data_IF_115693848958
#
_entry.id   IF_115693848958
#
_cell.length_a   1.000
_cell.length_b   1.000
_cell.length_c   1.000
_cell.angle_alpha   90.00
_cell.angle_beta   90.00
_cell.angle_gamma   90.00
#
_symmetry.space_group_name_H-M   'P 1'
#
loop_
_entity.id
_entity.type
_entity.pdbx_description
1 polymer ?
#
# COMPACT_ATOMS: atom_id res chain seq x y z
N UNK A 1 67.75 11.37 -19.53
CA UNK A 1 68.51 10.10 -19.51
C UNK A 1 67.66 9.41 -18.39
N UNK A 2 66.56 8.15 -19.25
CA UNK A 2 66.78 7.28 -19.34
C UNK A 2 66.10 6.47 -17.69
N UNK A 3 64.80 5.59 -18.03
CA UNK A 3 64.63 4.68 -19.28
C UNK A 3 63.33 3.92 -19.16
N UNK A 4 62.37 4.24 -19.99
CA UNK A 4 61.50 3.39 -20.28
C UNK A 4 61.99 1.68 -19.66
N UNK A 5 61.12 1.09 -18.95
CA UNK A 5 61.04 -0.73 -18.44
C UNK A 5 59.86 -1.16 -18.68
N UNK A 6 59.19 -1.17 -19.86
CA UNK A 6 58.34 -2.24 -20.27
C UNK A 6 58.40 -3.51 -19.93
N UNK A 7 57.18 -4.21 -18.98
CA UNK A 7 57.60 -5.04 -18.70
C UNK A 7 55.62 -6.24 -19.16
N UNK A 8 55.67 -6.48 -19.94
CA UNK A 8 54.15 -7.52 -20.67
C UNK A 8 54.76 -8.60 -19.85
N UNK A 9 53.91 -9.20 -19.13
CA UNK A 9 53.63 -10.42 -19.11
C UNK A 9 52.16 -10.70 -19.78
N UNK A 10 51.86 -11.30 -20.84
CA UNK A 10 50.43 -11.92 -21.00
C UNK A 10 51.07 -13.20 -20.77
N UNK A 11 49.69 -14.25 -20.21
CA UNK A 11 49.74 -15.55 -20.31
C UNK A 11 48.25 -16.04 -20.16
N UNK A 12 47.76 -16.01 -21.32
CA UNK A 12 46.61 -17.15 -21.52
C UNK A 12 46.92 -18.45 -21.07
N UNK A 13 45.89 -18.69 -20.70
CA UNK A 13 45.82 -20.35 -19.96
C UNK A 13 44.23 -21.02 -19.91
N UNK A 14 44.14 -21.50 -21.33
CA UNK A 14 43.18 -22.85 -21.39
C UNK A 14 42.06 -22.63 -21.39
N UNK A 15 41.24 -22.43 -22.05
CA UNK A 15 39.81 -23.22 -22.29
C UNK A 15 39.57 -24.63 -22.17
N UNK A 16 38.48 -24.72 -21.11
CA UNK A 16 38.88 -26.65 -21.28
C UNK A 16 37.05 -26.74 -20.98
N UNK A 17 36.24 -26.47 -22.60
CA UNK A 17 34.74 -27.23 -22.70
C UNK A 17 34.44 -28.27 -22.02
N UNK A 18 33.58 -28.69 -21.27
CA UNK A 18 32.79 -30.13 -21.33
C UNK A 18 31.49 -30.18 -21.69
N UNK A 19 31.41 -30.33 -22.96
CA UNK A 19 29.96 -29.93 -23.63
C UNK A 19 29.55 -32.11 -23.24
N UNK A 20 28.40 -31.71 -22.65
CA UNK A 20 28.17 -33.33 -22.68
C UNK A 20 26.57 -33.67 -23.51
N UNK A 21 27.10 -34.47 -24.89
CA UNK A 21 25.51 -34.59 -25.65
C UNK A 21 25.40 -36.12 -25.01
N UNK A 22 23.72 -36.45 -24.84
CA UNK A 22 23.05 -37.55 -24.76
C UNK A 22 21.54 -37.78 -25.66
N UNK A 23 21.84 -38.08 -27.28
CA UNK A 23 21.00 -37.92 -28.11
C UNK A 23 19.84 -38.95 -27.39
N UNK A 24 18.62 -39.12 -27.67
CA UNK A 24 17.92 -40.44 -27.72
C UNK A 24 16.90 -40.08 -28.33
N UNK A 25 16.83 -40.37 -29.91
CA UNK A 25 15.78 -40.24 -30.15
C UNK A 25 14.81 -41.38 -30.11
N UNK A 26 13.52 -41.32 -30.17
CA UNK A 26 12.17 -42.39 -30.01
C UNK A 26 10.69 -41.79 -30.27
N UNK A 27 10.85 -41.92 -32.15
CA UNK A 27 9.67 -41.64 -33.14
C UNK A 27 8.97 -42.54 -32.66
N UNK A 28 7.31 -42.44 -32.43
CA UNK A 28 6.49 -43.50 -32.39
C UNK A 28 5.46 -42.31 -33.15
N UNK A 29 5.49 -43.25 -34.44
CA UNK A 29 4.77 -42.72 -35.36
C UNK A 29 3.39 -43.65 -35.64
N UNK A 30 2.14 -43.23 -34.82
CA UNK A 30 1.26 -44.30 -34.79
C UNK A 30 -0.57 -43.44 -35.04
N UNK A 31 -0.80 -43.72 -36.62
CA UNK A 31 -2.01 -43.46 -37.18
C UNK A 31 -3.02 -42.67 -36.89
N UNK A 32 -2.97 -41.57 -37.95
CA UNK A 32 -4.34 -40.97 -38.36
C UNK A 32 -5.48 -41.83 -38.34
N UNK A 33 -6.86 -41.78 -36.92
CA UNK A 33 -8.25 -42.19 -37.33
C UNK A 33 -9.26 -40.96 -37.51
N UNK A 34 -9.92 -40.65 -38.08
CA UNK A 34 -10.46 -39.92 -38.59
C UNK A 34 -11.84 -40.36 -38.73
N UNK A 35 -13.01 -39.20 -38.47
CA UNK A 35 -14.44 -39.30 -38.47
C UNK A 35 -15.06 -39.63 -37.08
N UNK A 36 -15.58 -39.08 -36.36
CA UNK A 36 -17.15 -38.80 -36.34
C UNK A 36 -17.50 -38.26 -35.23
N UNK A 37 -18.69 -37.28 -35.55
CA UNK A 37 -19.93 -36.77 -34.55
C UNK A 37 -19.71 -36.64 -32.73
N UNK A 38 -20.46 -35.63 -33.07
CA UNK A 38 -20.61 -34.44 -32.06
C UNK A 38 -21.82 -35.43 -30.67
N UNK A 39 -21.31 -35.42 -29.71
CA UNK A 39 -22.65 -35.40 -28.46
C UNK A 39 -22.24 -34.51 -27.55
N UNK A 40 -22.64 -33.39 -26.81
CA UNK A 40 -22.08 -32.72 -25.76
C UNK A 40 -22.03 -33.96 -24.66
N UNK A 41 -21.60 -33.66 -23.48
CA UNK A 41 -21.40 -34.23 -22.05
C UNK A 41 -20.45 -33.35 -21.45
N UNK A 42 -21.21 -32.76 -20.68
CA UNK A 42 -20.72 -31.64 -19.74
C UNK A 42 -20.01 -32.41 -18.84
N UNK A 43 -19.05 -31.73 -18.25
CA UNK A 43 -17.75 -32.95 -17.58
C UNK A 43 -18.44 -32.93 -15.94
N UNK A 44 -18.54 -33.75 -15.85
CA UNK A 44 -18.94 -34.43 -14.19
C UNK A 44 -18.23 -34.18 -13.22
N UNK A 45 -18.87 -32.84 -12.88
CA UNK A 45 -18.22 -32.34 -12.05
C UNK A 45 -18.18 -33.34 -10.44
N UNK A 46 -16.72 -33.38 -9.71
CA UNK A 46 -16.76 -33.75 -8.61
C UNK A 46 -17.46 -33.56 -7.23
N UNK A 47 -18.09 -33.83 -6.82
CA UNK A 47 -19.00 -34.34 -5.89
C UNK A 47 -18.14 -34.71 -4.54
N UNK A 48 -18.13 -33.69 -3.50
CA UNK A 48 -17.71 -34.60 -2.51
C UNK A 48 -18.88 -34.77 -1.27
N UNK A 49 -18.69 -36.04 -0.99
CA UNK A 49 -19.77 -36.72 -0.42
C UNK A 49 -19.06 -36.98 1.33
N UNK A 50 -18.74 -36.08 1.63
CA UNK A 50 -18.04 -35.77 3.13
C UNK A 50 -19.30 -34.77 3.95
N UNK A 51 -20.01 -35.25 4.94
CA UNK A 51 -20.85 -34.43 5.51
C UNK A 51 -20.26 -33.51 6.60
N UNK A 52 -19.97 -32.33 5.73
CA UNK A 52 -19.74 -31.16 7.24
C UNK A 52 -20.59 -30.66 7.96
N UNK A 53 -20.87 -30.74 9.05
CA UNK A 53 -21.57 -30.14 10.21
C UNK A 53 -21.13 -28.57 10.25
N UNK A 54 -21.63 -27.73 9.20
CA UNK A 54 -21.40 -26.68 9.94
C UNK A 54 -22.30 -25.82 8.95
N UNK A 55 -23.40 -25.09 9.97
CA UNK A 55 -24.74 -23.62 9.75
C UNK A 55 -24.58 -23.49 8.41
N UNK A 56 -25.36 -23.93 7.49
CA UNK A 56 -24.97 -23.12 6.02
C UNK A 56 -25.34 -21.96 6.24
N UNK A 57 -24.61 -21.03 5.64
CA UNK A 57 -24.37 -19.22 5.85
C UNK A 57 -25.61 -19.59 4.33
N UNK A 58 -26.65 -18.49 4.87
CA UNK A 58 -27.61 -17.96 3.72
C UNK A 58 -27.02 -16.75 2.86
N UNK A 59 -26.25 -17.73 1.71
CA UNK A 59 -25.74 -16.64 0.70
C UNK A 59 -27.54 -15.76 -0.15
N UNK A 60 -27.92 -15.01 0.64
CA UNK A 60 -28.60 -14.12 -0.37
C UNK A 60 -27.91 -13.23 -1.01
N UNK A 61 -27.82 -13.45 -2.05
CA UNK A 61 -27.99 -12.87 -3.69
C UNK A 61 -28.55 -11.10 -3.03
N UNK A 62 -27.63 -10.35 -2.80
CA UNK A 62 -28.01 -8.91 -2.83
C UNK A 62 -28.26 -8.34 -3.61
N UNK A 63 -28.94 -8.45 -4.66
CA UNK A 63 -29.23 -7.70 -5.81
C UNK A 63 -29.15 -6.04 -5.71
N UNK A 64 -27.94 -5.75 -6.47
CA UNK A 64 -27.73 -4.58 -6.37
C UNK A 64 -28.45 -3.30 -7.49
N UNK A 65 -29.24 -2.80 -7.05
CA UNK A 65 -30.31 -2.32 -7.55
C UNK A 65 -29.81 -1.22 -8.60
N UNK A 66 -28.72 -0.89 -9.26
CA UNK A 66 -28.42 0.47 -10.43
C UNK A 66 -29.22 -0.05 -11.26
N UNK A 67 -30.22 0.35 -11.45
CA UNK A 67 -31.65 0.72 -12.07
C UNK A 67 -31.18 2.23 -12.78
N UNK A 68 -30.38 1.91 -14.01
CA UNK A 68 -30.65 3.68 -15.18
C UNK A 68 -31.80 4.53 -15.08
N UNK A 69 -31.64 5.12 -13.81
CA UNK A 69 -32.94 6.01 -13.64
C UNK A 69 -32.16 6.90 -15.18
N UNK A 70 -32.65 7.01 -16.25
CA UNK A 70 -32.61 7.74 -17.07
C UNK A 70 -34.44 8.84 -17.17
N UNK A 71 -33.92 10.01 -16.76
CA UNK A 71 -34.98 10.91 -17.63
C UNK A 71 -34.91 12.02 -16.98
N UNK A 72 -34.70 13.31 -17.82
CA UNK A 72 -35.63 14.88 -17.74
C UNK A 72 -34.55 15.31 -16.75
N UNK A 73 -33.85 16.81 -17.73
CA UNK A 73 -33.56 17.77 -17.59
C UNK A 73 -35.02 18.85 -17.52
N UNK A 74 -34.56 19.68 -16.50
CA UNK A 74 -36.02 20.82 -16.21
C UNK A 74 -34.90 21.86 -15.77
N UNK A 75 -34.92 23.15 -16.59
CA UNK A 75 -34.88 24.35 -15.86
C UNK A 75 -34.33 24.70 -14.55
N UNK A 76 -33.71 25.90 -15.21
CA UNK A 76 -32.64 26.88 -14.59
C UNK A 76 -33.91 27.78 -13.68
N UNK A 77 -33.44 27.97 -12.35
CA UNK A 77 -34.31 28.87 -11.57
C UNK A 77 -33.50 29.33 -10.30
N UNK A 78 -32.82 30.75 -10.47
CA UNK A 78 -32.47 31.63 -9.79
C UNK A 78 -32.12 31.62 -8.37
N UNK A 79 -30.63 32.52 -8.28
CA UNK A 79 -29.70 32.20 -7.15
C UNK A 79 -30.65 33.02 -5.86
N UNK A 80 -30.48 32.59 -4.65
CA UNK A 80 -30.63 33.66 -3.60
C UNK A 80 -29.94 33.31 -2.35
N UNK A 81 -28.52 34.25 -2.35
CA UNK A 81 -27.85 34.14 -1.25
C UNK A 81 -28.40 34.77 -0.03
N UNK A 82 -28.70 33.75 1.21
CA UNK A 82 -29.50 34.29 2.31
C UNK A 82 -28.03 34.52 3.59
N UNK A 83 -27.92 35.83 3.69
CA UNK A 83 -26.97 36.24 4.68
C UNK A 83 -27.09 35.73 5.85
N UNK A 84 -26.22 35.26 6.15
CA UNK A 84 -25.80 34.71 7.85
C UNK A 84 -25.68 36.29 8.40
N UNK A 85 -26.49 36.31 9.79
CA UNK A 85 -25.58 37.48 10.67
C UNK A 85 -25.83 36.60 12.27
N UNK A 86 -24.53 36.66 12.80
CA UNK A 86 -25.08 36.22 14.41
C UNK A 86 -24.98 37.06 15.52
N UNK A 87 -25.74 36.63 16.47
CA UNK A 87 -25.66 37.23 17.52
C UNK A 87 -25.19 36.45 18.66
N UNK A 88 -24.33 37.02 19.50
CA UNK A 88 -23.22 36.09 20.11
C UNK A 88 -24.43 35.78 21.73
N UNK A 89 -23.89 34.80 22.25
CA UNK A 89 -24.85 34.48 23.82
C UNK A 89 -24.39 35.63 25.24
N UNK A 90 -25.31 35.73 25.98
CA UNK A 90 -24.98 36.52 26.97
C UNK A 90 -25.33 35.31 28.37
N UNK A 91 -24.17 35.49 28.96
CA UNK A 91 -23.83 34.97 30.61
C UNK A 91 -25.06 35.09 31.25
N UNK A 92 -25.35 34.50 32.31
CA UNK A 92 -25.37 34.67 33.67
C UNK A 92 -25.69 33.18 34.42
N UNK A 93 -24.51 32.57 34.99
CA UNK A 93 -24.73 32.74 37.06
C UNK A 93 -26.08 32.65 37.69
N UNK A 94 -25.81 31.55 38.15
CA UNK A 94 -25.33 31.54 39.71
C UNK A 94 -25.75 29.93 40.53
N UNK A 95 -25.04 29.27 40.98
CA UNK A 95 -24.51 28.42 42.18
C UNK A 95 -25.77 28.34 43.00
N UNK A 96 -26.59 27.08 43.40
CA UNK A 96 -26.74 26.79 44.63
C UNK A 96 -26.83 25.38 44.94
N UNK A 97 -25.78 24.92 45.81
CA UNK A 97 -25.57 23.61 46.19
C UNK A 97 -26.18 23.29 47.86
N UNK A 98 -27.16 22.14 47.37
CA UNK A 98 -27.74 21.64 49.17
C UNK A 98 -28.33 20.48 48.98
N UNK A 99 -27.40 19.34 48.96
CA UNK A 99 -27.57 18.80 50.26
C UNK A 99 -28.46 17.51 50.28
N UNK A 100 -28.55 16.15 50.55
CA UNK A 100 -29.24 15.11 50.33
C UNK A 100 -29.21 15.00 51.71
N UNK A 101 -29.69 13.87 52.74
CA UNK A 101 -30.75 12.19 52.18
C UNK A 101 -32.20 11.75 52.84
N UNK A 102 -32.80 11.40 52.27
CA UNK A 102 -33.99 10.31 53.04
C UNK A 102 -34.39 10.13 52.37
N UNK A 103 -34.68 8.35 52.09
CA UNK A 103 -34.86 7.00 52.44
C UNK A 103 -36.43 7.06 52.32
N UNK A 104 -37.45 5.78 52.34
CA UNK A 104 -37.52 5.22 51.01
C UNK A 104 -39.14 5.00 50.89
N UNK A 105 -39.36 4.74 49.30
CA UNK A 105 -40.20 3.84 48.42
C UNK A 105 -41.69 3.45 49.28
N UNK A 106 -43.03 4.18 48.68
CA UNK A 106 -44.05 3.89 48.89
C UNK A 106 -44.34 2.74 47.54
N UNK A 107 -45.52 1.95 47.44
CA UNK A 107 -46.06 1.01 46.48
C UNK A 107 -47.04 1.37 45.64
N UNK A 108 -46.28 0.90 44.16
CA UNK A 108 -47.14 1.10 42.84
C UNK A 108 -48.39 0.40 43.15
N UNK A 109 -49.49 1.14 42.68
CA UNK A 109 -51.03 0.99 41.98
C UNK A 109 -50.65 0.61 40.12
N UNK A 110 -51.24 -0.31 39.69
CA UNK A 110 -50.87 -0.76 38.15
C UNK A 110 -51.02 0.25 37.10
N UNK A 111 -50.74 0.22 36.39
CA UNK A 111 -50.65 1.67 34.90
C UNK A 111 -52.12 1.50 33.98
N UNK A 112 -52.55 2.29 34.28
CA UNK A 112 -53.82 2.98 32.71
C UNK A 112 -52.72 3.34 31.93
N UNK A 113 -52.83 2.58 30.54
CA UNK A 113 -52.57 3.26 29.41
C UNK A 113 -53.06 4.45 28.80
N UNK A 114 -52.15 5.61 28.98
CA UNK A 114 -52.54 7.14 28.99
C UNK A 114 -51.66 7.55 27.81
N UNK A 115 -51.77 8.09 26.41
CA UNK A 115 -51.50 8.90 25.29
C UNK A 115 -50.07 9.74 25.70
N UNK A 116 -49.63 9.17 24.89
CA UNK A 116 -48.33 9.52 23.62
C UNK A 116 -48.11 11.25 23.87
N UNK A 117 -46.69 11.30 24.38
CA UNK A 117 -46.11 12.41 24.60
C UNK A 117 -44.64 12.50 23.66
N UNK A 118 -45.15 12.82 22.72
CA UNK A 118 -43.72 13.15 21.40
C UNK A 118 -42.82 14.10 22.23
N UNK A 119 -41.43 13.18 22.80
CA UNK A 119 -40.42 14.39 23.47
C UNK A 119 -39.81 14.52 22.35
N UNK A 120 -39.37 15.72 21.91
CA UNK A 120 -38.40 16.49 21.25
C UNK A 120 -37.04 15.96 21.24
N UNK A 121 -36.99 15.16 20.43
CA UNK A 121 -35.31 14.37 20.28
C UNK A 121 -34.34 15.45 20.10
N UNK A 122 -33.55 16.32 21.21
CA UNK A 122 -32.62 17.10 21.23
C UNK A 122 -31.53 16.49 20.21
N UNK A 123 -31.27 17.82 19.37
CA UNK A 123 -30.55 17.35 18.15
C UNK A 123 -29.25 17.31 18.91
N UNK A 124 -28.31 16.30 19.53
CA UNK A 124 -27.21 16.12 19.59
C UNK A 124 -26.59 15.87 18.02
N UNK A 125 -25.43 16.11 18.14
CA UNK A 125 -24.40 16.33 16.87
C UNK A 125 -24.32 15.23 16.09
N UNK A 126 -24.75 14.72 15.12
CA UNK A 126 -24.39 13.36 14.05
C UNK A 126 -23.20 13.09 13.76
N UNK A 127 -22.60 13.73 14.27
CA UNK A 127 -20.93 13.96 13.18
C UNK A 127 -20.57 12.80 14.89
N UNK A 128 -20.72 12.49 15.44
CA UNK A 128 -19.82 11.73 16.94
C UNK A 128 -20.31 10.09 16.54
N UNK A 129 -21.42 9.63 16.30
CA UNK A 129 -22.21 8.67 15.95
C UNK A 129 -21.31 8.23 15.00
N UNK A 130 -21.22 8.55 13.57
CA UNK A 130 -20.56 7.79 12.72
C UNK A 130 -19.15 7.12 12.73
N UNK A 131 -18.33 8.04 13.97
CA UNK A 131 -17.19 7.32 14.16
C UNK A 131 -17.08 6.04 15.27
N UNK A 132 -18.14 5.69 16.14
CA UNK A 132 -17.73 4.54 16.67
C UNK A 132 -18.14 3.92 16.00
N UNK A 133 -18.12 3.29 14.96
CA UNK A 133 -18.31 2.08 14.47
C UNK A 133 -16.52 2.26 13.72
N UNK A 134 -15.87 3.31 13.44
CA UNK A 134 -14.73 2.75 13.64
C UNK A 134 -13.43 1.95 14.14
N UNK A 135 -14.07 2.35 15.97
CA UNK A 135 -12.96 1.56 16.80
C UNK A 135 -13.24 0.22 17.16
N UNK A 136 -12.27 -0.47 17.07
CA UNK A 136 -12.49 -2.40 17.38
C UNK A 136 -12.14 -2.21 18.51
N UNK A 137 -12.67 -3.47 19.26
CA UNK A 137 -12.54 -3.89 20.77
C UNK A 137 -11.20 -4.53 21.04
N UNK A 138 -10.31 -4.80 20.05
CA UNK A 138 -8.49 -5.13 19.92
C UNK A 138 -8.18 -3.40 20.22
N UNK A 139 -8.59 -2.03 19.06
CA UNK A 139 -7.78 -1.28 19.41
C UNK A 139 -8.34 -0.46 21.30
N UNK A 140 -9.43 -0.82 21.52
CA UNK A 140 -9.59 -0.04 23.12
C UNK A 140 -9.05 -0.98 23.94
N UNK A 141 -8.66 -2.54 23.28
CA UNK A 141 -7.60 -2.93 24.92
C UNK A 141 -6.58 -2.41 24.76
N UNK A 142 -5.62 -2.54 22.92
CA UNK A 142 -4.64 -1.60 22.79
C UNK A 142 -4.67 -0.37 23.41
N UNK A 143 -5.37 0.83 23.42
CA UNK A 143 -5.39 1.87 24.28
C UNK A 143 -5.36 1.79 25.92
N UNK A 144 -6.02 1.03 26.08
CA UNK A 144 -6.63 0.65 27.85
C UNK A 144 -5.13 0.68 27.96
N UNK A 145 -4.73 -0.78 27.71
CA UNK A 145 -2.77 -1.10 28.13
C UNK A 145 -2.04 -0.10 28.19
N UNK A 146 -1.84 0.90 26.77
CA UNK A 146 -0.80 1.34 26.86
C UNK A 146 -0.92 2.73 27.23
N UNK A 147 -2.13 3.26 27.60
CA UNK A 147 -2.38 4.18 28.63
C UNK A 147 -2.46 3.73 30.04
N UNK A 148 -2.43 2.51 30.38
CA UNK A 148 -2.60 2.25 31.82
C UNK A 148 -0.88 2.21 32.26
N UNK A 149 0.22 1.88 31.20
CA UNK A 149 1.32 1.74 30.98
C UNK A 149 2.26 3.13 30.93
N UNK A 150 1.88 3.58 30.04
CA UNK A 150 2.71 4.70 30.06
C UNK A 150 2.11 6.26 30.50
N UNK A 151 1.19 6.15 30.82
CA UNK A 151 0.00 7.16 31.41
C UNK A 151 0.15 9.03 30.42
N UNK A 152 0.67 8.60 28.86
CA UNK A 152 0.99 9.53 27.93
C UNK A 152 0.14 9.44 26.51
N UNK A 153 -0.75 10.05 26.26
CA UNK A 153 -1.54 9.51 25.53
C UNK A 153 -1.06 9.64 24.45
N UNK A 154 0.41 10.92 23.83
CA UNK A 154 1.27 11.17 22.66
C UNK A 154 2.25 9.80 22.68
N UNK A 155 2.63 9.37 23.87
CA UNK A 155 3.53 8.11 23.72
C UNK A 155 2.47 7.22 22.88
N UNK A 156 1.51 6.75 23.56
CA UNK A 156 0.19 5.85 22.74
C UNK A 156 0.25 6.10 21.41
N UNK A 157 -0.17 7.04 21.16
CA UNK A 157 -0.53 7.57 19.83
C UNK A 157 1.21 7.41 18.74
N UNK A 158 2.02 7.86 19.05
CA UNK A 158 3.09 6.80 18.66
C UNK A 158 3.94 5.53 18.20
N UNK A 159 3.73 5.00 19.58
CA UNK A 159 3.94 3.60 19.68
C UNK A 159 2.64 2.58 19.35
N UNK A 160 1.50 3.09 19.26
CA UNK A 160 0.94 1.95 19.19
C UNK A 160 0.08 1.49 17.74
N UNK A 161 0.25 0.67 17.37
CA UNK A 161 -0.26 0.43 15.90
C UNK A 161 -1.73 -0.26 15.63
N UNK A 162 -2.80 0.58 15.98
CA UNK A 162 -4.28 0.83 15.84
C UNK A 162 -4.40 -0.06 14.57
N UNK A 163 -5.79 -0.68 14.18
CA UNK A 163 -6.22 -1.19 13.16
C UNK A 163 -5.98 -0.15 11.55
N UNK A 164 -6.40 1.26 12.25
CA UNK A 164 -6.54 2.23 11.12
C UNK A 164 -5.63 3.65 11.84
N UNK A 165 -5.17 4.34 10.92
CA UNK A 165 -4.44 5.73 11.28
C UNK A 165 -5.50 6.29 12.25
N UNK A 166 -5.24 6.52 13.61
CA UNK A 166 -6.10 7.45 14.03
C UNK A 166 -5.39 9.45 14.77
N UNK A 167 -5.77 10.36 14.71
CA UNK A 167 -5.27 11.22 15.00
C UNK A 167 -5.08 11.53 16.43
N UNK A 168 -4.19 12.03 17.13
CA UNK A 168 -3.91 11.95 18.47
C UNK A 168 -4.94 13.08 19.18
N UNK A 169 -6.10 13.76 18.82
CA UNK A 169 -7.33 14.16 18.86
C UNK A 169 -8.45 13.19 19.18
N UNK A 170 -8.24 11.86 17.99
CA UNK A 170 -9.33 10.93 18.03
C UNK A 170 -8.79 10.09 19.25
N UNK A 171 -8.05 10.07 19.66
CA UNK A 171 -7.43 9.14 20.57
C UNK A 171 -7.71 9.03 21.82
N UNK A 172 -7.62 10.84 22.57
CA UNK A 172 -7.64 11.56 23.21
C UNK A 172 -9.81 11.38 23.57
N UNK A 173 -10.04 11.77 22.58
CA UNK A 173 -11.48 11.93 22.50
C UNK A 173 -12.24 10.54 23.14
N UNK A 174 -11.76 9.30 22.19
CA UNK A 174 -11.82 7.88 22.67
C UNK A 174 -11.46 7.63 23.81
N UNK A 175 -10.25 8.04 24.52
CA UNK A 175 -9.77 7.46 25.70
C UNK A 175 -11.00 8.28 26.56
N UNK A 176 -11.11 9.65 26.67
CA UNK A 176 -12.29 10.34 27.42
C UNK A 176 -13.81 9.76 27.04
N UNK A 177 -13.95 9.16 26.19
CA UNK A 177 -15.80 8.19 26.41
C UNK A 177 -15.06 7.29 26.46
N UNK A 178 -14.42 6.14 26.64
CA UNK A 178 -14.11 5.06 27.70
C UNK A 178 -14.35 5.36 29.62
N UNK A 179 -13.78 6.18 29.68
CA UNK A 179 -13.59 7.49 31.33
C UNK A 179 -15.11 8.09 31.29
N UNK A 180 -15.69 8.50 30.46
CA UNK A 180 -17.25 9.49 30.91
C UNK A 180 -18.04 8.70 30.28
N UNK A 181 -18.29 8.38 29.21
CA UNK A 181 -19.42 7.97 28.37
C UNK A 181 -19.64 6.53 29.11
N UNK A 182 -21.13 6.04 30.10
CA UNK A 182 -21.23 5.22 30.43
C UNK A 182 -21.89 4.25 29.52
N UNK A 183 -22.42 4.56 28.54
CA UNK A 183 -22.81 3.97 27.57
C UNK A 183 -22.20 3.03 26.36
N UNK A 184 -20.63 3.70 26.07
CA UNK A 184 -19.58 3.52 25.24
C UNK A 184 -18.65 2.84 26.33
N UNK A 185 -18.44 3.17 27.26
CA UNK A 185 -17.20 1.99 28.30
C UNK A 185 -18.08 0.96 28.38
N UNK A 186 -19.29 0.30 28.62
CA UNK A 186 -20.15 -0.54 28.99
C UNK A 186 -19.85 -1.17 27.94
N UNK A 187 -20.04 -1.36 26.86
CA UNK A 187 -20.32 -1.31 25.41
C UNK A 187 -19.29 -2.08 25.09
N UNK A 188 -17.63 -1.57 24.70
CA UNK A 188 -16.62 -1.34 24.85
C UNK A 188 -16.01 -2.57 25.78
N UNK A 189 -16.01 -2.57 27.21
CA UNK A 189 -15.72 -3.60 28.45
C UNK A 189 -16.74 -4.92 28.08
N UNK A 190 -17.70 -4.60 27.11
CA UNK A 190 -18.43 -5.92 27.03
C UNK A 190 -17.83 -6.63 25.40
N UNK A 191 -17.17 -5.90 25.03
CA UNK A 191 -16.56 -6.30 23.77
C UNK A 191 -15.83 -6.74 23.46
N UNK A 192 -14.53 -6.02 24.56
CA UNK A 192 -13.19 -6.83 24.60
C UNK A 192 -13.48 -7.92 25.57
N UNK A 193 -14.48 -8.38 26.87
CA UNK A 193 -14.20 -9.42 27.24
C UNK A 193 -14.79 -10.48 26.24
N UNK A 194 -15.69 -10.52 25.01
CA UNK A 194 -15.54 -11.28 23.73
C UNK A 194 -14.71 -11.40 23.28
N UNK A 195 -13.56 -10.94 22.72
CA UNK A 195 -12.48 -10.97 22.12
C UNK A 195 -11.56 -12.64 22.57
N UNK A 196 -11.08 -13.66 21.88
CA UNK A 196 -10.51 -14.59 21.75
C UNK A 196 -9.49 -14.78 23.00
N UNK A 197 -9.22 -15.67 23.52
CA UNK A 197 -8.25 -15.63 24.78
C UNK A 197 -6.83 -15.45 23.80
N UNK A 198 -6.71 -15.90 22.57
CA UNK A 198 -5.27 -15.70 22.10
C UNK A 198 -4.87 -13.98 21.39
N UNK A 199 -6.17 -13.76 21.15
CA UNK A 199 -6.07 -12.03 21.00
C UNK A 199 -5.75 -11.36 21.81
N UNK A 200 -6.17 -11.52 22.58
CA UNK A 200 -6.28 -11.06 23.95
C UNK A 200 -4.44 -11.15 24.46
N UNK A 201 -4.35 -12.04 24.24
CA UNK A 201 -2.70 -12.51 24.79
C UNK A 201 -2.03 -11.67 23.66
N UNK A 202 -1.92 -11.76 22.51
CA UNK A 202 -1.37 -11.04 21.28
C UNK A 202 -1.43 -9.53 21.38
N UNK A 203 -2.63 -9.21 22.09
CA UNK A 203 -2.52 -7.71 22.66
C UNK A 203 -1.77 -7.40 23.55
N UNK A 204 -1.90 -7.85 24.28
CA UNK A 204 -0.92 -8.22 25.85
C UNK A 204 0.74 -8.10 24.96
N UNK A 205 0.83 -9.03 25.09
CA UNK A 205 2.18 -9.31 24.11
C UNK A 205 2.76 -7.76 23.94
N UNK A 206 2.11 -7.03 22.96
CA UNK A 206 2.62 -5.65 22.58
C UNK A 206 1.88 -4.29 23.43
N UNK A 207 1.99 -4.72 24.68
CA UNK A 207 2.00 -3.48 25.92
C UNK A 207 3.41 -3.02 25.34
N UNK A 208 3.59 -1.42 25.54
CA UNK A 208 4.30 -0.64 25.65
C UNK A 208 5.16 -1.19 26.77
N UNK A 209 6.72 -0.36 26.95
CA UNK A 209 7.80 -0.54 28.03
C UNK A 209 7.12 0.81 28.70
N UNK A 210 6.85 0.43 29.63
CA UNK A 210 7.22 1.68 30.90
C UNK A 210 8.76 2.05 31.18
N UNK A 211 8.92 3.61 31.34
CA UNK A 211 10.18 4.23 32.12
C UNK A 211 10.56 2.99 33.09
N UNK A 212 9.78 2.69 34.04
CA UNK A 212 10.46 1.79 34.94
C UNK A 212 11.18 0.53 34.96
N UNK A 213 10.04 0.03 33.18
CA UNK A 213 10.58 -1.40 33.01
C UNK A 213 12.38 -1.11 32.19
N UNK A 214 11.88 -0.12 31.34
CA UNK A 214 13.86 0.50 31.09
C UNK A 214 14.98 0.87 31.75
N UNK A 215 14.19 1.19 32.91
CA UNK A 215 15.24 1.56 33.75
C UNK A 215 15.87 -0.08 34.06
N UNK A 216 15.21 -1.02 34.25
CA UNK A 216 15.44 -2.04 35.20
C UNK A 216 16.89 -3.02 33.76
N UNK A 217 15.94 -2.81 32.10
CA UNK A 217 16.48 -3.25 31.56
C UNK A 217 17.98 -2.30 31.21
N UNK A 218 18.29 -1.12 31.43
CA UNK A 218 19.27 -0.40 31.36
C UNK A 218 20.53 -0.37 32.50
N UNK A 219 20.03 -1.40 32.78
CA UNK A 219 21.76 -1.76 34.02
C UNK A 219 21.86 -3.11 33.59
N UNK A 220 21.37 -3.59 33.02
CA UNK A 220 21.87 -4.75 32.26
C UNK A 220 22.89 -4.87 31.13
N UNK A 221 24.24 -4.52 31.79
CA UNK A 221 25.25 -4.21 30.83
C UNK A 221 25.49 -4.55 29.47
N UNK A 222 25.63 -3.83 28.04
CA UNK A 222 25.76 -4.05 26.94
C UNK A 222 26.60 -5.06 26.44
N UNK A 223 27.79 -5.12 27.55
CA UNK A 223 29.11 -6.56 27.29
C UNK A 223 28.72 -7.37 28.01
N UNK A 224 27.74 -7.90 28.47
CA UNK A 224 27.63 -8.92 29.28
C UNK A 224 26.45 -9.78 28.08
N UNK A 225 27.04 -11.18 28.02
CA UNK A 225 25.96 -11.96 27.57
C UNK A 225 24.56 -12.30 27.77
N UNK A 226 24.17 -11.74 28.40
CA UNK A 226 22.70 -12.08 28.72
C UNK A 226 22.03 -13.03 28.49
N UNK A 227 21.79 -14.11 28.77
CA UNK A 227 20.87 -15.09 28.56
C UNK A 227 19.74 -14.99 28.74
N UNK A 228 18.80 -16.08 28.59
CA UNK A 228 17.17 -15.97 28.76
C UNK A 228 16.91 -16.20 30.18
N UNK A 229 17.56 -16.79 31.01
CA UNK A 229 17.78 -16.88 32.37
C UNK A 229 17.99 -15.56 33.17
N UNK A 230 18.97 -14.81 32.62
CA UNK A 230 18.71 -13.67 33.36
C UNK A 230 17.94 -12.70 33.64
N UNK A 231 17.06 -12.70 32.17
CA UNK A 231 15.98 -11.86 31.74
C UNK A 231 14.58 -12.51 32.65
N UNK A 232 14.81 -13.61 32.93
CA UNK A 232 13.98 -15.08 33.61
C UNK A 232 13.71 -14.28 35.14
N UNK A 233 15.03 -14.36 35.77
CA UNK A 233 15.34 -13.89 37.18
C UNK A 233 15.22 -12.41 37.12
N UNK A 234 15.15 -11.67 36.49
CA UNK A 234 14.89 -10.28 36.84
C UNK A 234 13.70 -9.92 36.41
N UNK A 235 12.77 -10.59 35.78
CA UNK A 235 11.23 -10.80 35.91
C UNK A 235 10.49 -11.25 37.77
N UNK A 236 11.04 -11.99 37.93
CA UNK A 236 10.89 -12.74 39.08
C UNK A 236 11.19 -11.74 40.26
N UNK A 237 12.62 -11.25 39.96
CA UNK A 237 12.70 -10.25 41.15
C UNK A 237 12.40 -8.65 41.29
N UNK A 238 11.77 -8.86 40.11
CA UNK A 238 10.62 -7.26 40.25
C UNK A 238 9.20 -7.27 39.47
N UNK A 239 8.60 -8.13 40.01
CA UNK A 239 7.37 -8.62 39.65
C UNK A 239 6.46 -7.46 39.96
N UNK A 240 6.57 -6.43 40.78
CA UNK A 240 5.63 -4.97 40.48
C UNK A 240 6.01 -4.00 39.35
N UNK A 241 7.38 -4.02 39.16
CA UNK A 241 7.87 -3.45 37.87
C UNK A 241 7.15 -3.67 36.46
N UNK A 242 7.38 -4.71 36.48
CA UNK A 242 7.01 -5.80 35.05
C UNK A 242 5.24 -5.83 34.96
N UNK A 243 5.09 -5.26 33.41
CA UNK A 243 3.59 -5.73 33.10
C UNK A 243 3.58 -6.80 33.01
N UNK A 244 1.93 -7.58 33.50
CA UNK A 244 1.98 -8.85 34.13
C UNK A 244 2.02 -9.81 33.07
N UNK A 245 1.44 -9.47 31.61
CA UNK A 245 2.23 -10.52 30.73
C UNK A 245 3.65 -10.26 30.10
N UNK A 246 4.44 -10.02 30.67
CA UNK A 246 5.85 -9.83 30.38
C UNK A 246 6.74 -11.57 30.70
N UNK A 247 7.81 -11.46 29.47
CA UNK A 247 8.00 -12.93 29.08
C UNK A 247 9.72 -12.59 29.17
N UNK A 248 10.32 -13.43 29.63
CA UNK A 248 11.93 -13.30 29.47
C UNK A 248 12.49 -13.29 28.16
N UNK A 249 11.77 -13.62 27.26
CA UNK A 249 11.91 -13.67 25.90
C UNK A 249 11.55 -11.93 25.17
N UNK A 250 10.46 -11.60 25.94
CA UNK A 250 10.31 -10.70 25.29
C UNK A 250 11.33 -8.90 26.00
N UNK A 251 11.49 -9.28 27.28
CA UNK A 251 12.88 -8.77 28.04
C UNK A 251 13.59 -8.56 27.29
N UNK A 252 14.42 -9.83 26.54
CA UNK A 252 15.55 -9.96 25.72
C UNK A 252 15.50 -9.27 24.75
N UNK A 253 14.44 -9.26 24.07
CA UNK A 253 13.98 -8.55 23.15
C UNK A 253 13.97 -6.99 22.75
N UNK A 254 13.63 -6.64 23.96
CA UNK A 254 13.44 -5.02 24.16
C UNK A 254 14.80 -4.55 24.52
N UNK A 255 15.52 -5.18 25.03
CA UNK A 255 16.94 -5.09 25.80
C UNK A 255 17.96 -4.90 24.52
N UNK A 256 17.96 -5.95 23.59
CA UNK A 256 18.18 -5.90 22.39
C UNK A 256 18.30 -4.93 21.46
N UNK A 257 16.99 -4.46 21.59
CA UNK A 257 16.57 -3.08 20.82
C UNK A 257 17.03 -1.93 21.55
N UNK A 258 17.30 -1.63 22.95
CA UNK A 258 17.53 -0.21 23.59
C UNK A 258 19.36 -0.76 23.40
N UNK A 259 19.60 -1.73 23.28
CA UNK A 259 21.18 -1.93 22.83
C UNK A 259 21.71 -1.42 21.88
N UNK A 260 20.90 -2.01 20.85
CA UNK A 260 20.87 -1.02 19.16
C UNK A 260 20.86 0.07 18.87
N UNK A 261 20.03 1.00 20.05
CA UNK A 261 19.78 2.37 19.73
C UNK A 261 20.89 3.17 21.03
N UNK A 262 21.99 2.11 21.55
CA UNK A 262 22.64 2.49 22.59
C UNK A 262 21.97 3.71 23.67
N UNK A 263 20.55 2.90 24.24
CA UNK A 263 19.85 3.35 25.33
C UNK A 263 20.33 2.18 27.07
N UNK A 264 21.50 1.97 26.76
CA UNK A 264 21.80 1.26 28.24
C UNK A 264 22.41 1.96 28.57
N UNK A 265 22.77 1.87 29.91
CA UNK A 265 23.56 2.72 30.62
C UNK A 265 25.18 3.10 30.77
N UNK A 266 25.77 1.86 30.28
CA UNK A 266 26.85 1.58 29.65
C UNK A 266 27.50 1.57 28.05
N UNK A 267 26.35 1.89 27.56
CA UNK A 267 26.73 2.67 26.34
C UNK A 267 26.76 3.82 26.13
N UNK A 268 27.96 4.53 25.49
CA UNK A 268 27.68 6.00 25.16
C UNK A 268 27.76 6.06 23.66
N UNK A 269 27.14 7.35 23.09
CA UNK A 269 26.75 7.33 21.58
C UNK A 269 28.29 7.90 21.24
N UNK A 270 28.70 6.72 20.47
CA UNK A 270 30.20 7.60 19.53
C UNK A 270 29.63 8.59 19.19
N UNK A 271 30.16 10.02 19.14
CA UNK A 271 30.32 11.26 18.18
C UNK A 271 30.56 11.17 16.94
N UNK A 272 29.56 11.47 16.16
CA UNK A 272 29.49 11.78 14.69
C UNK A 272 31.04 11.92 13.67
N UNK A 273 31.72 10.69 13.40
CA UNK A 273 33.12 11.54 12.91
C UNK A 273 32.55 12.49 12.18
N UNK A 274 34.08 13.89 12.61
CA UNK A 274 34.28 14.33 11.78
C UNK A 274 34.42 14.56 10.35
N UNK A 275 34.18 14.93 9.60
CA UNK A 275 35.18 14.92 7.89
C UNK A 275 35.15 13.23 7.71
N UNK A 276 36.59 12.94 7.22
CA UNK A 276 36.99 11.89 5.93
C UNK A 276 37.33 10.64 6.82
N UNK A 277 36.75 10.49 8.27
CA UNK A 277 37.04 9.62 9.42
C UNK A 277 35.83 9.13 9.26
N UNK A 278 34.51 9.49 8.82
CA UNK A 278 33.24 8.41 8.61
C UNK A 278 33.96 7.47 7.36
N UNK A 279 33.79 6.18 8.18
CA UNK A 279 33.78 5.05 7.86
C UNK A 279 33.38 4.86 5.95
N UNK A 280 33.51 4.63 5.02
CA UNK A 280 32.89 5.10 3.70
C UNK A 280 32.18 3.65 3.32
N UNK A 281 31.18 3.49 2.68
CA UNK A 281 30.65 2.26 2.13
C UNK A 281 31.31 1.07 1.80
N UNK A 282 32.37 1.39 0.97
CA UNK A 282 33.93 0.36 0.59
C UNK A 282 34.45 -0.14 1.62
N UNK A 283 35.38 1.15 2.32
CA UNK A 283 36.18 0.92 3.49
C UNK A 283 35.49 -0.38 4.78
N UNK A 284 33.97 -0.26 4.81
CA UNK A 284 33.56 -0.96 5.43
C UNK A 284 33.18 -2.34 5.15
N UNK A 285 32.91 -2.74 3.60
CA UNK A 285 32.98 -3.48 2.51
C UNK A 285 33.98 -4.60 2.71
N UNK A 286 35.66 -3.88 2.70
CA UNK A 286 36.47 -4.21 3.03
C UNK A 286 37.10 -4.82 4.51
N UNK A 287 36.60 -4.64 5.34
CA UNK A 287 36.93 -4.87 6.74
C UNK A 287 35.39 -6.09 7.23
N UNK A 288 34.75 -6.30 6.12
CA UNK A 288 34.06 -7.86 6.37
C UNK A 288 35.04 -8.94 5.44
N UNK A 289 35.18 -9.88 6.66
CA UNK A 289 36.14 -10.75 5.68
C UNK A 289 35.39 -12.08 5.27
N UNK A 290 35.05 -12.26 3.78
CA UNK A 290 34.35 -12.96 3.07
C UNK A 290 34.43 -14.72 4.04
N UNK A 291 35.46 -14.64 4.34
CA UNK A 291 35.61 -16.09 5.17
C UNK A 291 35.36 -16.52 6.40
N UNK A 292 34.59 -14.94 7.33
CA UNK A 292 33.99 -15.30 7.78
C UNK A 292 32.59 -15.36 7.87
N UNK A 293 31.84 -15.05 7.14
CA UNK A 293 30.24 -14.64 5.96
C UNK A 293 30.75 -16.14 6.08
N UNK A 294 31.59 -17.10 5.16
CA UNK A 294 31.18 -17.88 4.87
C UNK A 294 31.25 -19.29 6.29
N UNK A 295 31.14 -18.66 6.75
CA UNK A 295 30.29 -19.94 8.78
C UNK A 295 29.34 -20.35 7.78
N UNK A 296 29.58 -21.65 7.56
CA UNK A 296 28.66 -22.71 7.11
C UNK A 296 27.06 -22.23 7.15
N UNK A 297 26.55 -21.52 6.51
CA UNK A 297 25.19 -20.91 6.25
C UNK A 297 24.06 -21.76 7.21
N UNK A 298 23.91 -22.00 7.99
CA UNK A 298 23.19 -23.12 9.49
C UNK A 298 22.32 -23.93 7.69
N UNK A 299 22.15 -25.01 7.99
CA UNK A 299 21.14 -25.68 7.16
C UNK A 299 19.53 -25.10 6.98
N UNK A 300 19.51 -24.62 7.95
CA UNK A 300 18.30 -23.96 8.56
C UNK A 300 18.00 -23.01 7.44
N UNK A 301 18.88 -21.84 7.44
CA UNK A 301 18.80 -20.88 6.42
C UNK A 301 18.57 -21.20 5.05
N UNK A 302 19.60 -22.33 4.55
CA UNK A 302 19.54 -22.69 3.31
C UNK A 302 18.17 -23.03 3.17
N UNK A 303 18.09 -23.73 3.90
CA UNK A 303 16.36 -24.51 4.07
C UNK A 303 15.31 -23.55 3.61
N UNK A 304 15.51 -22.58 4.54
CA UNK A 304 14.69 -21.27 4.44
C UNK A 304 14.49 -20.46 3.10
N UNK A 305 15.82 -20.22 2.45
CA UNK A 305 15.79 -19.54 1.44
C UNK A 305 15.21 -20.74 -0.02
N UNK A 306 15.32 -22.20 0.71
CA UNK A 306 14.68 -22.83 -0.77
C UNK A 306 13.39 -22.99 -0.46
N UNK A 307 12.84 -22.71 0.55
CA UNK A 307 11.34 -22.98 0.88
C UNK A 307 10.94 -21.05 0.28
N UNK A 308 11.30 -20.04 0.79
CA UNK A 308 11.32 -18.31 -0.31
C UNK A 308 11.00 -18.81 -1.25
N UNK A 309 11.63 -19.49 -2.44
CA UNK A 309 11.83 -19.89 -3.66
C UNK A 309 11.05 -20.20 -4.41
N UNK A 310 10.70 -21.45 -3.14
CA UNK A 310 9.89 -22.43 -3.78
C UNK A 310 8.37 -21.41 -3.63
N UNK A 311 7.89 -20.69 -2.58
CA UNK A 311 7.08 -19.90 -2.39
C UNK A 311 7.10 -18.93 -3.57
N UNK A 312 7.88 -17.84 -3.66
CA UNK A 312 7.92 -17.11 -5.04
C UNK A 312 7.70 -17.52 -5.79
N UNK A 313 8.00 -18.96 -6.65
CA UNK A 313 8.21 -19.36 -7.75
C UNK A 313 6.76 -19.93 -8.24
N UNK A 314 5.88 -20.47 -7.25
CA UNK A 314 4.42 -20.58 -7.17
C UNK A 314 3.25 -19.79 -7.03
N UNK A 315 4.13 -18.75 -6.59
CA UNK A 315 3.23 -17.38 -6.57
C UNK A 315 3.35 -16.82 -7.93
N UNK A 316 4.66 -16.57 -9.20
CA UNK A 316 4.88 -16.41 -10.11
C UNK A 316 3.97 -17.21 -11.08
N UNK A 317 4.03 -18.71 -10.87
CA UNK A 317 3.23 -19.38 -11.43
C UNK A 317 1.76 -18.79 -11.23
N UNK A 318 1.29 -18.86 -10.14
CA UNK A 318 0.10 -18.38 -9.66
C UNK A 318 -0.51 -16.94 -10.96
N UNK A 319 0.16 -15.76 -10.67
CA UNK A 319 0.10 -14.65 -11.46
C UNK A 319 0.23 -14.86 -12.76
N UNK A 320 1.05 -15.75 -13.54
CA UNK A 320 1.29 -16.09 -14.80
C UNK A 320 -0.39 -16.72 -15.45
N UNK A 321 -0.65 -17.57 -14.47
CA UNK A 321 -1.78 -18.49 -15.32
C UNK A 321 -3.27 -17.33 -14.63
N UNK A 322 -3.31 -16.50 -13.84
CA UNK A 322 -4.30 -15.57 -13.10
C UNK A 322 -4.13 -14.04 -14.69
N UNK A 323 -2.56 -14.01 -15.25
CA UNK A 323 -2.83 -12.76 -16.09
C UNK A 323 -3.63 -13.57 -17.25
N UNK A 324 -4.09 -14.55 -18.02
CA UNK A 324 -4.69 -15.07 -18.71
C UNK A 324 -6.28 -14.61 -18.79
N UNK A 325 -7.02 -14.49 -17.69
CA UNK A 325 -7.95 -14.27 -16.92
C UNK A 325 -8.21 -12.85 -16.72
N UNK A 326 -7.12 -12.27 -16.64
CA UNK A 326 -7.15 -10.61 -16.37
C UNK A 326 -7.08 -10.33 -17.74
N UNK A 327 -6.70 -10.35 -19.00
CA UNK A 327 -6.64 -10.66 -20.41
C UNK A 327 -8.04 -10.34 -20.60
N UNK A 328 -8.57 -11.83 -20.56
CA UNK A 328 -9.93 -12.09 -21.04
C UNK A 328 -10.89 -10.73 -20.30
N UNK A 329 -10.71 -10.74 -19.35
CA UNK A 329 -12.04 -9.64 -18.37
C UNK A 329 -11.12 -7.86 -19.13
N UNK A 330 -10.03 -7.63 -19.30
CA UNK A 330 -9.83 -6.50 -19.90
C UNK A 330 -10.33 -6.57 -21.42
N UNK A 331 -10.34 -7.23 -22.06
CA UNK A 331 -10.62 -7.53 -23.45
C UNK A 331 -12.41 -7.19 -23.14
N UNK A 332 -13.22 -7.59 -22.61
CA UNK A 332 -14.39 -7.91 -22.18
C UNK A 332 -14.85 -6.33 -21.95
N UNK A 333 -13.97 -5.84 -20.81
CA UNK A 333 -14.79 -4.53 -20.37
C UNK A 333 -14.14 -3.34 -21.47
N UNK A 334 -13.23 -3.25 -22.42
CA UNK A 334 -12.46 -2.44 -22.87
C UNK A 334 -12.81 -2.33 -24.57
N UNK A 335 -13.31 -3.45 -24.50
CA UNK A 335 -13.88 -4.09 -25.90
C UNK A 335 -12.55 -4.36 -26.79
N UNK A 336 -11.21 -4.56 -26.51
CA UNK A 336 -10.00 -4.45 -27.29
C UNK A 336 -9.63 -5.75 -27.08
N UNK A 337 -9.95 -6.62 -28.38
CA UNK A 337 -9.07 -7.79 -28.81
C UNK A 337 -8.18 -7.02 -30.18
N UNK A 338 -8.71 -5.98 -30.96
CA UNK A 338 -8.06 -5.69 -32.03
C UNK A 338 -6.07 -5.34 -31.63
N UNK A 339 -5.06 -6.19 -32.42
CA UNK A 339 -3.90 -5.78 -32.26
C UNK A 339 -3.51 -4.05 -32.05
N UNK A 340 -2.85 -3.87 -31.04
CA UNK A 340 -2.93 -2.46 -31.32
C UNK A 340 -1.71 -1.44 -32.13
N UNK A 341 -1.57 -2.36 -32.98
CA UNK A 341 -0.89 -1.76 -34.32
C UNK A 341 -0.67 -2.29 -35.08
N UNK A 342 -1.46 -1.52 -36.53
CA UNK A 342 -1.57 -1.66 -37.90
C UNK A 342 0.45 -1.70 -38.32
N UNK A 343 0.64 -1.98 -39.64
CA UNK A 343 1.64 -1.80 -40.06
C UNK A 343 2.03 -0.36 -40.90
N UNK A 344 0.82 1.10 -40.14
CA UNK A 344 1.38 2.10 -40.77
C UNK A 344 1.06 2.77 -39.35
N UNK A 345 0.63 2.25 -37.84
CA UNK A 345 1.03 2.81 -37.06
C UNK A 345 2.22 2.79 -36.17
N UNK A 346 2.77 4.06 -36.53
CA UNK A 346 4.32 4.19 -35.45
C UNK A 346 3.90 3.79 -34.01
N UNK A 347 3.19 4.55 -33.05
CA UNK A 347 3.28 4.55 -31.42
C UNK A 347 1.30 5.07 -31.71
N UNK A 348 1.21 4.44 -30.17
CA UNK A 348 -0.83 5.02 -29.77
C UNK A 348 -0.42 5.59 -28.73
N UNK A 349 -0.87 6.85 -28.76
CA UNK A 349 -1.66 7.43 -27.43
C UNK A 349 -2.75 6.87 -26.84
N UNK A 350 -2.78 6.83 -25.94
CA UNK A 350 -3.91 5.72 -25.28
C UNK A 350 -4.31 6.32 -24.11
N UNK A 351 -5.68 7.04 -24.39
CA UNK A 351 -6.21 7.44 -23.11
C UNK A 351 -7.54 6.75 -22.64
N UNK A 352 -8.57 7.28 -21.61
CA UNK A 352 -9.54 6.42 -21.30
C UNK A 352 -10.52 6.00 -21.99
N UNK A 353 -10.78 7.34 -22.83
CA UNK A 353 -12.08 7.37 -24.16
C UNK A 353 -11.78 6.86 -25.58
N UNK A 354 -10.25 7.79 -25.92
CA UNK A 354 -10.29 7.80 -26.93
C UNK A 354 -8.97 7.23 -27.03
N UNK A 355 -8.15 6.43 -28.52
CA UNK A 355 -6.76 6.18 -28.61
C UNK A 355 -6.38 6.99 -30.29
N UNK A 356 -5.14 7.47 -29.80
CA UNK A 356 -4.92 8.14 -30.93
C UNK A 356 -3.77 7.48 -32.02
N UNK A 357 -4.47 7.21 -32.65
CA UNK A 357 -2.56 6.63 -33.95
C UNK A 357 -1.49 7.71 -34.51
N UNK A 358 -0.85 7.17 -33.95
CA UNK A 358 0.07 7.97 -34.43
C UNK A 358 1.04 7.11 -35.70
N UNK A 359 0.50 7.58 -37.52
CA UNK A 359 0.56 7.37 -38.36
C UNK A 359 2.10 7.84 -38.74
N UNK A 360 2.37 9.43 -38.24
CA UNK A 360 3.34 10.13 -39.14
C UNK A 360 4.38 10.40 -37.89
N UNK A 361 5.96 11.07 -38.72
CA UNK A 361 6.53 10.75 -37.95
C UNK A 361 6.24 11.98 -36.85
N UNK A 362 5.43 13.21 -37.15
CA UNK A 362 5.63 14.33 -36.43
C UNK A 362 4.07 14.62 -36.26
N UNK A 363 3.54 14.30 -34.49
CA UNK A 363 2.18 14.67 -34.32
C UNK A 363 1.90 15.84 -33.62
N UNK A 364 0.71 16.76 -33.54
CA UNK A 364 0.68 17.98 -32.30
C UNK A 364 -0.19 17.66 -31.57
N UNK A 365 -0.04 17.89 -30.45
CA UNK A 365 -0.98 17.59 -29.19
C UNK A 365 -1.76 18.46 -28.69
N UNK A 366 -2.80 18.75 -28.52
CA UNK A 366 -3.72 19.90 -27.78
C UNK A 366 -5.13 20.01 -27.98
N UNK A 367 -5.60 21.62 -27.80
CA UNK A 367 -7.34 21.93 -28.11
C UNK A 367 -7.77 22.09 -29.49
N UNK A 368 -8.57 21.30 -29.83
CA UNK A 368 -8.63 21.65 -31.45
C UNK A 368 -9.70 22.91 -31.01
N UNK A 369 -9.63 23.89 -32.34
CA UNK A 369 -10.25 25.17 -32.07
C UNK A 369 -10.14 25.48 -33.84
N UNK A 370 -11.27 25.99 -34.45
CA UNK A 370 -11.62 26.80 -35.47
C UNK A 370 -9.70 27.45 -36.43
N UNK A 371 -9.42 27.91 -35.63
CA UNK A 371 -8.20 28.99 -35.84
C UNK A 371 -6.51 27.53 -35.95
N UNK A 372 -6.83 26.77 -35.15
CA UNK A 372 -6.10 25.97 -35.02
C UNK A 372 -6.25 24.67 -35.20
N UNK A 373 -5.92 23.68 -36.33
CA UNK A 373 -5.86 22.33 -36.73
C UNK A 373 -4.55 21.43 -35.95
N UNK A 374 -5.17 20.39 -35.11
CA UNK A 374 -4.27 19.50 -34.60
C UNK A 374 -4.60 17.93 -34.95
N UNK A 375 -3.55 17.74 -34.58
CA UNK A 375 -3.59 16.00 -34.99
C UNK A 375 -4.07 15.08 -34.29
N UNK A 376 -3.85 15.52 -32.66
CA UNK A 376 -4.50 15.00 -31.84
C UNK A 376 -4.93 16.09 -30.80
N UNK A 377 -6.74 16.09 -30.68
CA UNK A 377 -7.59 16.96 -30.44
C UNK A 377 -7.82 16.45 -28.91
N UNK A 378 -7.19 16.70 -27.61
CA UNK A 378 -7.38 16.40 -25.88
C UNK A 378 -8.64 16.18 -25.80
N UNK A 379 -9.31 17.39 -25.98
CA UNK A 379 -10.84 17.61 -25.75
C UNK A 379 -12.09 16.51 -25.76
N UNK A 380 -11.64 15.27 -26.87
CA UNK A 380 -12.57 14.36 -27.24
C UNK A 380 -12.14 13.16 -25.75
N UNK A 381 -11.33 13.34 -24.31
CA UNK A 381 -10.95 12.55 -23.58
C UNK A 381 -11.84 13.06 -22.44
N UNK A 382 -11.63 14.41 -22.29
CA UNK A 382 -12.27 15.31 -21.22
C UNK A 382 -12.06 16.63 -21.44
N UNK A 383 -11.89 17.07 -19.61
CA UNK A 383 -12.26 18.94 -19.73
C UNK A 383 -11.04 18.92 -20.36
N UNK A 384 -10.77 20.17 -21.56
CA UNK A 384 -9.93 20.43 -22.34
C UNK A 384 -9.62 21.60 -22.27
N UNK A 385 -10.02 22.54 -21.17
CA UNK A 385 -10.40 24.22 -20.76
C UNK A 385 -9.01 24.71 -20.64
N UNK A 386 -8.54 23.59 -19.99
CA UNK A 386 -7.19 23.90 -19.05
C UNK A 386 -5.91 23.75 -20.00
N UNK A 387 -6.25 23.27 -21.15
CA UNK A 387 -5.00 22.64 -22.50
C UNK A 387 -4.89 23.69 -23.89
N UNK A 388 -3.93 24.21 -23.39
CA UNK A 388 -3.37 24.80 -24.79
C UNK A 388 -4.00 24.17 -25.90
N UNK A 389 -3.81 25.46 -26.74
CA UNK A 389 -4.58 24.87 -27.97
C UNK A 389 -2.96 24.34 -29.00
N UNK A 390 -2.07 24.89 -28.53
CA UNK A 390 -0.68 23.75 -29.00
C UNK A 390 -0.24 23.74 -27.93
N UNK A 391 -0.59 22.19 -27.27
CA UNK A 391 0.28 22.11 -25.91
C UNK A 391 1.96 21.07 -25.98
N UNK A 392 1.50 20.22 -26.72
CA UNK A 392 2.90 19.66 -26.94
C UNK A 392 3.01 19.31 -28.24
N UNK A 393 4.00 18.28 -28.99
CA UNK A 393 4.52 17.66 -30.33
C UNK A 393 5.48 16.47 -29.80
N UNK A 394 5.13 15.40 -30.62
CA UNK A 394 5.68 14.19 -30.45
C UNK A 394 6.11 13.90 -31.84
N UNK A 395 7.74 13.30 -31.79
CA UNK A 395 8.19 13.54 -32.83
C UNK A 395 9.31 12.37 -32.68
N UNK A 396 9.29 11.75 -33.78
CA UNK A 396 10.06 10.36 -34.36
C UNK A 396 11.55 10.84 -34.98
N UNK A 397 12.76 10.51 -34.12
CA UNK A 397 13.69 10.55 -34.71
C UNK A 397 14.08 9.48 -35.50
N UNK A 398 15.40 9.79 -36.71
CA UNK A 398 15.87 8.79 -37.60
C UNK A 398 16.42 7.29 -36.64
N UNK A 399 16.77 7.61 -35.02
CA UNK A 399 17.15 6.66 -34.66
C UNK A 399 16.14 5.94 -33.59
N UNK A 400 14.63 5.87 -34.55
CA UNK A 400 13.87 5.08 -33.54
C UNK A 400 13.06 5.69 -32.00
N UNK A 401 14.12 6.61 -31.62
CA UNK A 401 13.39 7.62 -29.94
C UNK A 401 12.04 8.23 -30.86
N UNK A 402 11.52 8.78 -29.71
CA UNK A 402 10.20 9.54 -29.54
C UNK A 402 11.09 10.70 -28.97
N UNK A 403 10.37 11.39 -29.05
CA UNK A 403 10.83 12.96 -27.67
C UNK A 403 9.48 13.74 -27.97
N UNK A 404 8.90 13.93 -26.66
CA UNK A 404 7.61 14.84 -26.80
C UNK A 404 8.41 16.40 -26.36
N UNK A 405 8.01 17.35 -26.94
CA UNK A 405 8.31 18.85 -26.61
C UNK A 405 7.17 19.27 -25.91
N UNK A 406 7.08 20.23 -24.68
CA UNK A 406 5.98 21.03 -24.28
C UNK A 406 5.80 21.94 -24.87
N UNK A 407 4.87 22.53 -25.28
CA UNK A 407 4.73 23.86 -26.10
C UNK A 407 3.67 24.74 -25.27
N UNK A 408 3.01 24.00 -24.74
CA UNK A 408 1.77 24.64 -24.00
C UNK A 408 2.36 25.37 -22.80
N UNK A 409 2.05 26.44 -22.33
CA UNK A 409 1.66 27.37 -20.77
C UNK A 409 1.92 26.24 -19.62
N UNK A 410 1.49 25.29 -19.29
CA UNK A 410 1.32 24.42 -18.26
C UNK A 410 2.47 23.25 -18.43
N UNK A 411 3.28 22.75 -17.58
CA UNK A 411 3.65 21.60 -17.71
C UNK A 411 3.20 20.00 -18.18
N UNK A 412 3.34 19.28 -18.94
CA UNK A 412 3.34 17.83 -19.16
C UNK A 412 4.09 16.70 -18.21
N UNK A 413 3.57 16.06 -17.42
CA UNK A 413 4.04 14.98 -16.76
C UNK A 413 4.28 13.62 -16.97
N UNK A 414 5.41 13.16 -17.26
CA UNK A 414 5.90 11.91 -18.03
C UNK A 414 6.31 11.20 -16.89
N UNK A 415 5.61 9.85 -16.61
CA UNK A 415 6.31 9.06 -15.57
C UNK A 415 6.33 9.94 -14.34
N UNK A 416 5.10 10.72 -13.85
CA UNK A 416 5.33 11.42 -13.04
C UNK A 416 6.66 12.78 -12.82
N UNK A 417 7.04 12.99 -14.01
CA UNK A 417 8.24 13.95 -13.65
C UNK A 417 7.61 14.96 -14.74
N UNK A 418 7.62 16.22 -14.50
CA UNK A 418 7.58 17.57 -15.54
C UNK A 418 8.57 18.00 -16.36
N UNK A 419 7.42 17.81 -17.23
CA UNK A 419 8.39 18.63 -18.45
C UNK A 419 7.48 20.31 -18.67
N UNK A 420 8.72 21.17 -18.80
CA UNK A 420 8.19 22.78 -18.88
C UNK A 420 8.31 22.67 -20.42
N UNK A 421 7.92 24.06 -20.27
CA UNK A 421 7.37 24.71 -21.29
C UNK A 421 8.71 24.76 -22.39
N UNK A 422 9.05 24.67 -23.40
CA UNK A 422 10.09 24.63 -24.44
C UNK A 422 10.97 23.82 -24.08
N UNK A 423 10.78 23.01 -23.03
CA UNK A 423 11.46 21.31 -22.83
C UNK A 423 11.23 20.17 -23.81
N UNK A 424 12.02 19.23 -23.89
CA UNK A 424 12.15 18.36 -24.60
C UNK A 424 11.93 16.90 -23.90
N UNK A 425 11.36 15.70 -23.73
CA UNK A 425 11.66 14.39 -22.95
C UNK A 425 11.24 13.50 -24.13
N UNK A 426 12.23 12.07 -23.69
CA UNK A 426 12.10 10.97 -24.23
C UNK A 426 10.94 10.35 -23.66
N UNK A 427 10.08 9.87 -24.74
CA UNK A 427 8.93 8.66 -24.54
C UNK A 427 9.72 7.35 -24.35
N UNK A 428 9.31 6.25 -23.75
CA UNK A 428 9.52 5.08 -23.93
C UNK A 428 8.31 4.46 -23.92
N UNK A 429 8.69 2.84 -24.31
CA UNK A 429 7.47 2.10 -24.26
C UNK A 429 6.60 2.35 -22.81
N UNK A 430 5.24 2.23 -23.09
CA UNK A 430 4.31 2.49 -21.57
C UNK A 430 4.54 3.70 -20.93
N UNK A 431 4.82 4.08 -20.89
CA UNK A 431 5.25 5.88 -20.68
C UNK A 431 3.89 6.27 -20.33
N UNK A 432 3.77 6.67 -19.10
CA UNK A 432 2.60 7.61 -18.66
C UNK A 432 2.57 8.60 -19.26
N UNK A 433 1.57 9.28 -19.58
CA UNK A 433 1.66 10.78 -20.30
C UNK A 433 0.80 11.33 -19.47
N UNK A 434 0.69 12.77 -18.54
CA UNK A 434 -0.19 13.45 -18.15
C UNK A 434 -0.49 14.93 -18.31
N UNK A 435 -1.68 15.42 -18.68
CA UNK A 435 -1.73 16.71 -19.40
C UNK A 435 -2.80 17.22 -18.65
N UNK A 436 -2.99 17.99 -17.85
CA UNK A 436 -4.13 18.82 -17.23
C UNK A 436 -5.28 18.27 -16.53
N UNK A 437 -4.69 17.14 -16.09
CA UNK A 437 -5.97 16.07 -15.05
C UNK A 437 -6.07 14.97 -15.72
N UNK A 438 -5.93 14.93 -17.83
CA UNK A 438 -5.87 14.10 -18.31
C UNK A 438 -4.74 12.72 -18.76
N UNK A 439 -5.20 11.58 -18.69
CA UNK A 439 -3.77 10.29 -18.42
C UNK A 439 -3.90 9.75 -19.39
N UNK A 440 -2.91 9.29 -19.99
CA UNK A 440 -2.35 8.71 -21.38
C UNK A 440 -1.11 8.06 -21.16
N UNK A 441 -1.27 6.42 -21.68
CA UNK A 441 -0.24 5.61 -22.03
C UNK A 441 0.43 5.64 -23.32
N UNK A 442 1.61 5.68 -23.45
CA UNK A 442 1.74 5.66 -25.00
C UNK A 442 2.61 4.63 -25.00
N UNK A 443 2.06 4.03 -26.44
CA UNK A 443 2.79 2.67 -26.76
C UNK A 443 3.58 2.58 -28.02
N UNK A 444 4.66 1.98 -27.63
CA UNK A 444 5.51 2.00 -29.44
C UNK A 444 5.37 0.88 -29.85
N UNK A 445 5.05 0.67 -31.06
CA UNK A 445 4.94 -0.16 -31.97
C UNK A 445 6.70 -0.69 -32.15
N UNK A 446 7.11 -1.70 -31.54
CA UNK A 446 8.24 -2.20 -31.37
C UNK A 446 8.75 -2.85 -33.04
N UNK A 447 8.05 -3.18 -33.74
CA UNK A 447 8.25 -4.39 -35.01
C UNK A 447 8.80 -3.41 -35.89
N UNK A 448 7.71 -2.13 -35.80
CA UNK A 448 8.26 -1.34 -37.14
C UNK A 448 9.36 -0.38 -36.65
N UNK A 449 9.25 0.04 -35.38
CA UNK A 449 10.42 0.68 -35.08
C UNK A 449 11.74 0.19 -35.02
N UNK A 450 12.01 -0.88 -34.71
CA UNK A 450 13.48 -2.37 -34.86
C UNK A 450 13.44 -1.66 -36.47
N UNK A 451 12.02 -2.24 -37.45
CA UNK A 451 13.32 -1.78 -39.09
C UNK A 451 13.56 -0.66 -39.47
N UNK A 452 13.03 0.75 -38.43
CA UNK A 452 13.70 1.98 -38.53
C UNK A 452 14.87 1.84 -38.20
N UNK A 453 14.91 1.24 -37.08
CA UNK A 453 16.77 1.42 -36.64
C UNK A 453 17.47 0.71 -37.51
N UNK A 454 17.07 -0.23 -37.85
CA UNK A 454 17.95 -1.33 -38.94
C UNK A 454 18.33 -0.62 -39.99
N UNK A 455 17.29 0.27 -40.46
CA UNK A 455 17.48 1.15 -42.06
C UNK A 455 18.29 2.25 -41.81
N UNK A 456 18.29 3.00 -40.84
CA UNK A 456 18.49 3.69 -40.32
C UNK A 456 21.05 3.59 -39.70
N UNK A 457 20.88 2.02 -39.48
CA UNK A 457 22.39 2.12 -39.16
C UNK A 457 22.90 1.48 -40.42
N UNK A 458 22.30 0.99 -41.38
CA UNK A 458 22.77 0.94 -42.50
C UNK A 458 23.03 2.31 -43.68
N UNK A 459 22.21 3.41 -43.16
CA UNK A 459 22.36 4.71 -43.82
C UNK A 459 23.38 5.56 -43.30
N UNK A 460 24.28 5.06 -42.37
CA UNK A 460 25.47 5.75 -41.73
C UNK A 460 26.36 4.84 -41.92
N UNK A 461 27.14 5.24 -42.98
CA UNK A 461 28.62 4.55 -43.23
C UNK A 461 29.42 5.70 -43.25
N UNK A 462 30.26 5.90 -42.45
CA UNK A 462 31.47 6.15 -42.32
C UNK A 462 31.27 8.45 -41.64
#
# INVERSE_FOLDING_TARGET
MDKDSQGLLDSSLMASGTASRSEDEESLAGQKRASSQALGTIPKRRSSSRFIKRKKFDDELVESSLAKSSTRVKGAGSVESGRCSGSEPSSSEKKKVSKAPSTPVPPSPAPTPGLTKRVKKSKQPLQVTKDLGRWKPADDLLLINAVLQTNDLTSVHLGVKFSCRFTLREVQERWYALLYDPVISKLACQAMRQLHPEAIAAIQSKALFSKAEEQLLSKVGSTSQPTLETFQDLLHRHPDAFYLARTAKALQAHWQLMKQYYLLEDQTVQPLPKGDQVLNFSDAEDLIDDSKLNSLLPFHFTSELTVADRRQKREIRQLEQELHKWQVLVDSITGMSSPDFDNQTLAVLRGRMVRYLMRSREITLGRATKDNQIDVDLSLEGPAWKISRKQGVIKLKNNGDFFIANEGRRPIYIDGRPVLCGSKWRLSNNSVVEIASLRFVFLINQDLIALIRAEAAKITPQ
#
